data_IF_170051656121
#
_entry.id   IF_170051656121
#
_cell.length_a   1.000
_cell.length_b   1.000
_cell.length_c   1.000
_cell.angle_alpha   90.00
_cell.angle_beta   90.00
_cell.angle_gamma   90.00
#
_symmetry.space_group_name_H-M   'P 1'
#
loop_
_entity.id
_entity.type
_entity.pdbx_description
1 polymer ?
#
# COMPACT_ATOMS: atom_id res chain seq x y z
N UNK A 1 2.12 -3.18 0.03
CA UNK A 1 3.47 -2.42 0.55
C UNK A 1 4.77 -3.55 1.48
N UNK A 2 5.75 -3.37 0.58
CA UNK A 2 6.90 -4.53 0.66
C UNK A 2 7.03 -3.54 2.24
N UNK A 3 8.00 -4.46 3.21
CA UNK A 3 8.30 -3.88 4.47
C UNK A 3 9.55 -2.89 4.17
N UNK A 4 10.34 -2.91 3.00
CA UNK A 4 11.73 -2.08 3.11
C UNK A 4 10.87 -0.62 2.77
N UNK A 5 9.62 -0.52 2.03
CA UNK A 5 9.03 0.42 1.86
C UNK A 5 8.60 1.26 3.05
N UNK A 6 7.94 0.97 3.65
CA UNK A 6 7.35 1.37 5.20
C UNK A 6 8.78 1.86 6.11
N UNK A 7 9.86 1.23 6.05
CA UNK A 7 11.43 1.72 6.82
C UNK A 7 11.89 2.85 6.29
N UNK A 8 11.70 2.90 4.89
CA UNK A 8 12.34 3.90 4.36
C UNK A 8 11.11 5.39 4.54
N UNK A 9 9.83 5.03 4.39
CA UNK A 9 9.46 5.93 5.39
C UNK A 9 9.59 6.63 6.45
N UNK A 10 9.79 5.55 7.35
CA UNK A 10 9.86 5.74 8.52
C UNK A 10 11.09 6.84 9.00
N UNK A 11 12.06 6.22 8.16
CA UNK A 11 13.23 6.84 8.32
C UNK A 11 13.06 8.53 7.64
N UNK A 12 12.65 8.64 6.44
CA UNK A 12 12.21 9.49 5.61
C UNK A 12 11.01 10.53 6.42
N UNK A 13 10.18 10.43 7.19
CA UNK A 13 9.52 11.34 7.59
C UNK A 13 10.56 11.61 8.98
N UNK A 14 11.40 10.71 9.75
CA UNK A 14 12.12 11.68 10.53
C UNK A 14 12.92 12.36 10.30
N UNK A 15 13.67 11.99 9.54
CA UNK A 15 14.67 12.67 9.00
C UNK A 15 14.53 14.21 8.70
N UNK A 16 13.02 14.55 7.81
CA UNK A 16 12.40 15.92 7.74
C UNK A 16 11.91 16.77 8.54
N UNK A 17 11.23 16.02 9.58
CA UNK A 17 11.11 16.46 10.87
C UNK A 17 12.47 16.63 11.86
N UNK A 18 13.11 16.10 11.81
CA UNK A 18 14.48 16.69 12.27
C UNK A 18 15.46 17.63 11.66
N UNK A 19 15.15 17.54 10.42
CA UNK A 19 15.82 19.23 9.59
C UNK A 19 14.73 19.98 9.45
N UNK A 20 13.84 19.66 9.85
CA UNK A 20 12.56 20.93 9.88
C UNK A 20 12.29 21.43 11.15
N UNK A 21 13.09 21.06 12.28
CA UNK A 21 13.45 20.96 13.78
C UNK A 21 14.65 21.85 13.53
N UNK A 22 15.71 21.13 13.41
CA UNK A 22 17.01 22.24 13.20
C UNK A 22 16.97 23.51 12.51
N UNK A 23 16.01 23.79 11.81
CA UNK A 23 15.50 25.25 10.61
C UNK A 23 14.85 25.66 11.69
N UNK A 24 13.74 25.26 12.00
CA UNK A 24 13.40 26.14 12.68
C UNK A 24 14.19 26.51 14.02
N UNK A 25 15.23 25.92 14.37
CA UNK A 25 16.12 26.64 15.69
C UNK A 25 16.84 27.30 15.40
N UNK A 26 17.74 27.19 14.19
CA UNK A 26 18.27 28.06 12.95
C UNK A 26 17.54 29.58 13.15
N UNK A 27 16.29 29.15 12.59
CA UNK A 27 15.84 30.52 12.46
C UNK A 27 15.24 31.20 13.87
N UNK A 28 14.87 30.97 14.59
CA UNK A 28 14.51 31.29 16.22
C UNK A 28 15.85 31.79 16.47
N UNK A 29 16.95 31.61 16.65
CA UNK A 29 18.26 31.95 16.74
C UNK A 29 18.41 32.86 15.85
N UNK A 30 18.38 33.01 14.80
CA UNK A 30 18.78 34.27 13.41
C UNK A 30 17.85 35.52 14.16
N UNK A 31 16.51 35.43 14.10
CA UNK A 31 15.54 35.82 14.53
C UNK A 31 16.29 36.70 16.18
N UNK A 32 16.17 35.83 17.37
CA UNK A 32 17.10 36.34 18.72
C UNK A 32 18.31 37.81 18.18
N UNK A 33 18.98 37.03 17.34
CA UNK A 33 20.11 37.55 17.22
C UNK A 33 20.09 39.28 16.31
N UNK A 34 19.34 38.55 15.36
CA UNK A 34 18.92 40.29 14.73
C UNK A 34 18.04 41.16 15.64
N UNK A 35 17.27 40.53 16.87
CA UNK A 35 16.71 41.69 17.28
C UNK A 35 17.55 42.21 18.62
N UNK A 36 18.54 41.06 19.11
CA UNK A 36 19.45 41.47 20.10
C UNK A 36 20.97 42.35 19.93
N UNK A 37 21.25 41.86 18.25
CA UNK A 37 22.40 42.83 18.33
C UNK A 37 22.20 43.37 16.57
N UNK A 38 22.93 44.56 16.01
CA UNK A 38 23.15 45.40 15.42
C UNK A 38 24.12 44.58 14.55
N UNK A 39 24.16 43.28 14.12
CA UNK A 39 24.89 42.60 13.26
C UNK A 39 24.04 42.17 11.97
N UNK A 40 24.65 42.36 10.36
CA UNK A 40 23.95 42.55 9.56
C UNK A 40 23.66 40.40 9.52
N UNK A 41 22.73 40.16 9.92
CA UNK A 41 22.64 38.66 10.12
C UNK A 41 21.74 38.18 8.42
N UNK A 42 21.11 39.13 7.86
CA UNK A 42 20.57 38.85 6.61
C UNK A 42 20.97 38.40 5.57
N UNK A 43 22.79 38.50 5.92
CA UNK A 43 23.73 37.46 4.92
C UNK A 43 23.83 36.06 5.80
N UNK A 44 23.54 35.74 6.66
CA UNK A 44 23.61 34.51 7.42
C UNK A 44 22.32 33.39 6.51
N UNK A 45 22.54 32.57 5.51
CA UNK A 45 21.91 31.61 4.86
C UNK A 45 21.80 30.40 5.99
N UNK A 46 20.74 29.92 5.54
CA UNK A 46 20.45 28.39 6.27
C UNK A 46 21.82 27.59 5.84
N UNK A 47 22.67 27.39 7.15
CA UNK A 47 23.81 26.21 6.97
C UNK A 47 23.40 25.17 5.86
N UNK A 48 24.34 24.83 4.86
CA UNK A 48 24.38 23.82 4.06
C UNK A 48 24.07 22.61 4.38
N UNK A 49 24.40 22.07 5.09
CA UNK A 49 24.01 20.73 6.22
C UNK A 49 22.88 20.29 6.22
N UNK A 50 22.18 21.54 6.94
CA UNK A 50 20.01 21.25 6.61
C UNK A 50 19.57 20.99 5.53
N UNK A 51 20.19 22.38 4.63
CA UNK A 51 19.25 22.15 3.06
C UNK A 51 19.53 20.14 2.39
N UNK A 52 20.93 20.03 2.76
CA UNK A 52 21.18 18.50 2.21
C UNK A 52 20.58 17.81 3.26
N UNK A 53 20.45 17.71 3.98
CA UNK A 53 19.69 16.74 5.17
C UNK A 53 18.25 16.68 4.57
N UNK A 54 17.86 18.04 4.39
CA UNK A 54 16.18 18.37 4.01
C UNK A 54 16.16 17.44 2.13
N UNK A 55 17.13 17.96 1.05
CA UNK A 55 17.12 16.81 0.41
C UNK A 55 16.79 15.37 0.55
N UNK A 56 18.09 15.01 1.00
CA UNK A 56 18.09 13.80 1.24
C UNK A 56 17.07 13.00 1.89
N UNK A 57 16.56 14.05 3.07
CA UNK A 57 14.89 13.35 3.23
C UNK A 57 13.48 13.31 2.06
N UNK A 58 13.85 14.26 1.85
CA UNK A 58 12.51 14.01 0.18
C UNK A 58 12.98 13.03 -0.72
N UNK A 59 14.45 12.82 -1.02
CA UNK A 59 15.06 12.15 -2.00
C UNK A 59 14.22 10.28 -1.17
N UNK A 60 14.65 10.11 -0.23
CA UNK A 60 14.62 8.84 0.24
C UNK A 60 12.64 8.85 0.47
N UNK A 61 11.59 10.08 1.47
CA UNK A 61 10.33 9.68 0.73
C UNK A 61 10.08 9.38 -0.43
N UNK A 62 10.40 9.96 -1.55
CA UNK A 62 10.20 10.01 -2.92
C UNK A 62 9.91 8.44 -3.36
N UNK A 63 11.77 7.76 -2.99
CA UNK A 63 11.72 6.95 -3.25
C UNK A 63 10.82 5.81 -2.32
N UNK A 64 10.93 6.01 -1.36
CA UNK A 64 10.01 5.08 -0.81
C UNK A 64 8.44 4.95 -1.13
N UNK A 65 8.07 5.91 -1.61
CA UNK A 65 6.25 6.07 -1.99
C UNK A 65 6.44 5.09 -3.57
N UNK A 66 7.14 5.09 -4.15
CA UNK A 66 7.54 4.55 -5.23
C UNK A 66 7.83 2.97 -5.36
N UNK A 67 8.68 2.45 -3.52
CA UNK A 67 8.77 1.06 -3.20
C UNK A 67 7.62 0.64 -2.69
N UNK A 68 6.54 1.40 -2.18
CA UNK A 68 5.20 1.05 -1.93
C UNK A 68 4.32 0.11 -2.73
N UNK A 69 4.40 0.82 -3.85
CA UNK A 69 3.52 0.26 -4.93
C UNK A 69 3.88 -1.19 -5.51
N UNK A 70 3.85 -2.23 -5.22
CA UNK A 70 3.50 -3.81 -5.25
C UNK A 70 2.81 -4.56 -6.34
N UNK A 71 3.77 -5.14 -7.12
CA UNK A 71 3.22 -6.25 -8.24
C UNK A 71 1.71 -6.33 -7.49
N UNK A 72 0.35 -6.78 -8.46
CA UNK A 72 -1.17 -6.95 -8.04
C UNK A 72 -0.76 -8.90 -8.38
N UNK A 73 -1.13 -8.97 -7.17
CA UNK A 73 -1.29 -10.82 -6.92
C UNK A 73 -2.31 -11.07 -6.18
N UNK A 74 -3.00 -12.11 -6.78
CA UNK A 74 -4.28 -12.81 -6.15
C UNK A 74 -4.28 -13.91 -6.01
N UNK A 75 -5.16 -14.69 -5.18
CA UNK A 75 -5.43 -15.72 -5.13
C UNK A 75 -6.82 -16.54 -5.96
N UNK A 76 -6.69 -17.55 -6.58
CA UNK A 76 -7.90 -18.11 -7.69
C UNK A 76 -8.93 -18.54 -6.31
N UNK A 77 -10.07 -18.29 -6.57
CA UNK A 77 -11.47 -18.79 -5.70
C UNK A 77 -11.60 -20.34 -5.79
N UNK A 78 -11.12 -20.64 -6.64
CA UNK A 78 -11.57 -22.37 -7.21
C UNK A 78 -10.16 -22.80 -7.69
N UNK A 79 -10.13 -23.98 -7.08
CA UNK A 79 -8.92 -24.97 -7.67
C UNK A 79 -7.66 -25.02 -6.79
N UNK A 80 -6.51 -25.05 -7.59
CA UNK A 80 -5.48 -25.01 -6.28
C UNK A 80 -5.21 -23.98 -6.01
N UNK A 81 -5.05 -23.53 -5.28
CA UNK A 81 -4.03 -22.18 -4.30
C UNK A 81 -2.74 -22.03 -4.65
N UNK A 82 -2.68 -21.97 -6.52
CA UNK A 82 -1.63 -20.94 -6.59
C UNK A 82 -1.70 -19.41 -6.83
N UNK A 83 -0.78 -18.56 -6.49
CA UNK A 83 -0.78 -17.22 -6.56
C UNK A 83 -0.29 -17.29 -7.89
N UNK A 84 -1.37 -16.36 -8.07
CA UNK A 84 -1.38 -15.70 -9.75
C UNK A 84 -0.99 -14.33 -9.58
N UNK A 85 0.23 -13.94 -10.03
CA UNK A 85 1.43 -12.72 -10.36
C UNK A 85 0.43 -12.23 -11.97
N UNK A 86 0.09 -10.29 -11.98
CA UNK A 86 0.10 -9.91 -12.93
C UNK A 86 1.13 -8.65 -12.94
N UNK A 87 1.57 -8.81 -14.17
CA UNK A 87 2.82 -8.08 -14.35
C UNK A 87 2.76 -6.26 -14.06
N UNK A 88 1.66 -6.32 -13.88
CA UNK A 88 0.85 -4.76 -13.98
C UNK A 88 1.34 -4.02 -12.12
N UNK A 89 1.44 -2.99 -12.19
CA UNK A 89 1.39 -2.12 -11.15
C UNK A 89 0.04 -1.70 -10.55
N UNK A 90 -0.54 -0.81 -11.83
CA UNK A 90 -1.67 -0.70 -11.33
C UNK A 90 -2.75 -1.54 -12.13
N UNK A 91 -4.24 -1.25 -11.26
CA UNK A 91 -5.31 -2.10 -12.57
C UNK A 91 -5.47 -1.03 -14.07
N UNK A 92 -5.58 -2.17 -14.75
CA UNK A 92 -5.96 -1.62 -16.25
C UNK A 92 -7.70 -1.06 -15.89
N UNK A 93 -7.74 -0.02 -16.92
CA UNK A 93 -8.60 1.16 -17.01
C UNK A 93 -9.91 0.57 -17.73
N UNK A 94 -9.18 -0.01 -19.47
CA UNK A 94 -10.03 -0.74 -20.08
C UNK A 94 -10.64 -1.99 -19.66
N UNK A 95 -11.87 -1.90 -19.35
CA UNK A 95 -12.97 -3.06 -19.15
C UNK A 95 -12.81 -4.25 -19.97
N UNK A 96 -12.18 -4.48 -21.16
CA UNK A 96 -11.62 -6.23 -21.58
C UNK A 96 -10.86 -6.66 -21.00
N UNK A 97 -9.38 -5.48 -20.17
CA UNK A 97 -8.24 -5.65 -19.92
C UNK A 97 -8.51 -6.36 -18.54
N UNK A 98 -9.48 -5.21 -17.84
CA UNK A 98 -9.22 -5.19 -16.77
C UNK A 98 -10.24 -6.50 -15.93
N UNK A 99 -11.41 -6.96 -16.91
CA UNK A 99 -11.89 -8.24 -16.61
C UNK A 99 -11.16 -9.49 -16.55
N UNK A 100 -10.22 -9.70 -17.01
CA UNK A 100 -9.41 -10.93 -17.61
C UNK A 100 -8.80 -10.87 -15.87
N UNK A 101 -7.94 -10.39 -15.32
CA UNK A 101 -7.86 -10.14 -14.19
C UNK A 101 -8.96 -10.93 -12.72
N UNK A 102 -10.26 -11.20 -12.85
CA UNK A 102 -11.34 -11.17 -12.51
C UNK A 102 -11.78 -12.61 -13.37
N UNK A 103 -11.64 -12.73 -14.11
CA UNK A 103 -11.91 -13.74 -14.66
C UNK A 103 -10.77 -15.25 -14.83
N UNK A 104 -9.65 -15.21 -14.38
CA UNK A 104 -8.51 -15.58 -13.93
C UNK A 104 -9.00 -16.18 -12.41
N UNK A 105 -8.94 -15.46 -11.98
CA UNK A 105 -9.28 -15.09 -10.18
C UNK A 105 -10.55 -16.23 -9.82
N UNK A 106 -11.45 -16.75 -11.10
CA UNK A 106 -12.55 -17.20 -11.05
C UNK A 106 -13.84 -16.24 -10.32
N UNK A 107 -13.47 -14.84 -10.02
CA UNK A 107 -14.20 -14.00 -9.71
C UNK A 107 -15.75 -13.43 -10.95
N UNK A 108 -16.63 -13.48 -10.93
CA UNK A 108 -17.54 -12.74 -11.64
C UNK A 108 -17.76 -10.99 -10.37
N UNK A 109 -17.94 -10.15 -11.32
CA UNK A 109 -18.14 -8.80 -10.83
C UNK A 109 -19.76 -8.42 -10.89
N UNK A 110 -20.81 -9.34 -10.88
CA UNK A 110 -22.09 -9.82 -11.36
C UNK A 110 -22.43 -10.67 -10.74
N UNK A 111 -22.06 -11.37 -9.93
CA UNK A 111 -22.40 -12.48 -9.37
C UNK A 111 -23.76 -12.84 -8.56
N UNK A 112 -23.81 -11.50 -7.63
CA UNK A 112 -25.48 -10.87 -7.29
C UNK A 112 -26.46 -11.25 -7.71
N UNK A 113 -26.09 -10.89 -9.73
CA UNK A 113 -27.57 -11.09 -10.33
C UNK A 113 -27.21 -12.26 -10.82
N UNK A 114 -26.17 -13.00 -10.93
CA UNK A 114 -26.05 -14.51 -11.82
C UNK A 114 -26.30 -15.19 -10.90
N UNK A 115 -25.93 -15.28 -9.47
CA UNK A 115 -26.20 -16.47 -8.85
C UNK A 115 -27.24 -16.75 -8.00
N UNK A 116 -27.65 -15.23 -7.75
CA UNK A 116 -29.26 -14.92 -7.54
C UNK A 116 -29.59 -15.47 -5.73
N UNK A 117 -28.31 -15.02 -4.88
CA UNK A 117 -27.84 -15.66 -3.35
C UNK A 117 -29.29 -15.60 -2.70
N UNK A 118 -30.34 -14.65 -3.15
CA UNK A 118 -31.54 -14.67 -2.02
C UNK A 118 -31.93 -16.03 -2.89
N UNK A 119 -32.20 -16.82 -4.00
CA UNK A 119 -33.37 -17.70 -4.25
C UNK A 119 -32.86 -18.98 -4.45
N UNK A 120 -31.74 -19.06 -3.10
CA UNK A 120 -31.17 -20.28 -3.00
C UNK A 120 -31.94 -20.84 -2.33
N UNK A 121 -32.23 -22.37 -3.05
CA UNK A 121 -33.09 -23.66 -2.48
C UNK A 121 -31.93 -24.06 -0.85
N UNK A 122 -32.43 -23.54 0.04
CA UNK A 122 -31.54 -23.92 1.31
C UNK A 122 -31.65 -25.70 1.93
N UNK A 123 -32.66 -26.02 1.48
CA UNK A 123 -32.80 -27.71 1.85
C UNK A 123 -32.12 -28.33 0.95
N UNK A 124 -32.69 -27.93 -0.72
CA UNK A 124 -31.46 -28.96 -1.69
C UNK A 124 -30.04 -28.33 -1.16
N UNK A 125 -29.44 -27.53 -0.80
CA UNK A 125 -28.07 -27.44 -0.50
C UNK A 125 -27.88 -28.22 0.78
N UNK A 126 -28.86 -28.25 1.77
CA UNK A 126 -28.43 -29.04 2.51
C UNK A 126 -28.47 -30.71 2.89
N UNK A 127 -29.31 -30.83 1.36
CA UNK A 127 -28.94 -32.50 1.41
C UNK A 127 -28.20 -32.39 0.57
N UNK A 128 -27.52 -31.51 0.08
CA UNK A 128 -25.84 -31.70 -0.64
C UNK A 128 -25.21 -31.64 0.34
N UNK A 129 -24.98 -30.74 1.39
CA UNK A 129 -23.86 -31.16 2.39
C UNK A 129 -23.83 -32.03 3.05
N UNK A 130 -25.42 -32.90 3.18
CA UNK A 130 -25.43 -34.10 3.89
C UNK A 130 -24.41 -35.16 2.82
N UNK A 131 -25.06 -35.60 1.86
CA UNK A 131 -24.47 -36.46 0.57
C UNK A 131 -23.20 -36.65 0.99
N UNK A 132 -22.28 -35.41 0.93
CA UNK A 132 -20.95 -35.18 0.68
C UNK A 132 -20.10 -35.49 1.88
N UNK A 133 -20.94 -35.31 3.49
CA UNK A 133 -20.33 -35.59 4.25
C UNK A 133 -20.29 -37.29 4.50
N UNK A 134 -21.64 -37.85 4.19
CA UNK A 134 -21.70 -39.10 4.26
C UNK A 134 -20.43 -39.58 3.76
N UNK A 135 -20.07 -39.32 2.03
CA UNK A 135 -19.09 -39.37 1.49
C UNK A 135 -17.62 -39.65 1.93
N UNK A 136 -17.68 -38.25 2.30
CA UNK A 136 -16.00 -38.53 2.73
C UNK A 136 -16.03 -39.53 4.30
N UNK A 137 -17.23 -39.50 4.87
CA UNK A 137 -17.02 -40.46 6.50
C UNK A 137 -16.60 -42.00 5.78
N UNK A 138 -17.65 -42.91 4.59
CA UNK A 138 -17.22 -43.56 4.17
C UNK A 138 -16.10 -44.06 3.35
N UNK A 139 -15.17 -43.18 3.15
CA UNK A 139 -13.84 -42.95 2.29
C UNK A 139 -12.87 -43.51 3.75
N UNK A 140 -13.28 -43.18 4.53
CA UNK A 140 -12.31 -42.88 5.80
C UNK A 140 -11.98 -44.38 6.75
N UNK A 141 -12.86 -45.27 6.56
CA UNK A 141 -13.51 -46.66 6.76
C UNK A 141 -12.79 -47.28 5.95
#
# INVERSE_FOLDING_TARGET
MSVVSKFLLLISTLQLLHSGFSSHEFLTMKKRLTTNSNLNVDAVLLPKDIQLEAICGVVLLTLSIFLSFGKQEFLPLSGKMKLLKEDNLLQEINMNKATNSKNLAGCNPYGDITHLPSFVDIHEKREEVRRWRDQETKQKD
#
